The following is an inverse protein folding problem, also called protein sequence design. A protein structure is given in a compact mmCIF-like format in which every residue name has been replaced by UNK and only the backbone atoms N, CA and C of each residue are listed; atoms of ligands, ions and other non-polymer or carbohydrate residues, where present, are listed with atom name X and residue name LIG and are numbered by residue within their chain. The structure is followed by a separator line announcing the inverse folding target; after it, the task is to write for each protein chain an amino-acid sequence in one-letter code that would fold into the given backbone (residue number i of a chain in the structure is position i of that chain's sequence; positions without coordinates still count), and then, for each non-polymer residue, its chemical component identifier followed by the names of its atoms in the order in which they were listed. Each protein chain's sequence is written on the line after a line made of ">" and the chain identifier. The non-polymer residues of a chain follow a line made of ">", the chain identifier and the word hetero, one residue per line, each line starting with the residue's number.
data_IF_743457695825
#
_entry.id   IF_743457695825
#
_cell.length_a   1.000
_cell.length_b   1.000
_cell.length_c   1.000
_cell.angle_alpha   90.00
_cell.angle_beta   90.00
_cell.angle_gamma   90.00
#
_symmetry.space_group_name_H-M   'P 1'
#
loop_
_entity.id
_entity.type
_entity.pdbx_description
1 polymer ?
#
# COMPACT_ATOMS: atom_id res chain seq x y z
N UNK A 1 -16.06 37.56 -35.84
CA UNK A 1 -15.13 36.88 -36.76
C UNK A 1 -14.24 35.90 -36.13
N UNK A 2 -13.99 34.59 -36.20
CA UNK A 2 -13.32 33.44 -35.57
C UNK A 2 -13.78 33.01 -34.17
N UNK A 3 -14.36 32.51 -34.29
CA UNK A 3 -14.64 31.32 -33.00
C UNK A 3 -13.78 30.04 -33.73
N UNK A 4 -12.57 29.68 -32.58
CA UNK A 4 -12.01 28.24 -32.97
C UNK A 4 -12.25 27.80 -31.28
N UNK A 5 -13.10 26.95 -31.16
CA UNK A 5 -13.35 25.42 -30.31
C UNK A 5 -11.88 24.95 -30.56
N UNK A 6 -11.58 24.85 -28.98
CA UNK A 6 -10.45 23.29 -28.91
C UNK A 6 -11.04 22.47 -28.09
N UNK A 7 -11.79 21.69 -28.70
CA UNK A 7 -12.08 20.52 -27.63
C UNK A 7 -10.34 19.79 -27.16
N UNK A 8 -10.19 19.71 -26.47
CA UNK A 8 -9.02 17.94 -26.34
C UNK A 8 -9.71 17.27 -25.88
N UNK A 9 -10.02 16.07 -26.60
CA UNK A 9 -10.52 15.12 -25.97
C UNK A 9 -9.12 14.61 -25.29
N UNK A 10 -8.94 13.73 -23.66
CA UNK A 10 -7.88 13.18 -22.92
C UNK A 10 -7.72 11.96 -23.44
N UNK A 11 -6.77 11.47 -23.93
CA UNK A 11 -6.49 10.14 -24.30
C UNK A 11 -6.68 9.40 -22.81
N UNK A 12 -7.41 8.31 -23.00
CA UNK A 12 -7.93 7.18 -21.59
C UNK A 12 -6.68 6.22 -21.89
N UNK A 13 -5.91 6.11 -21.11
CA UNK A 13 -4.77 4.85 -21.03
C UNK A 13 -3.38 5.13 -21.48
N UNK A 14 -2.68 6.16 -20.53
CA UNK A 14 -1.60 6.97 -20.06
C UNK A 14 -1.18 6.13 -19.32
N UNK A 15 0.17 5.52 -19.56
CA UNK A 15 0.80 4.59 -18.27
C UNK A 15 1.83 5.68 -17.83
N UNK A 16 1.57 6.30 -16.79
CA UNK A 16 2.68 7.50 -15.68
C UNK A 16 3.87 7.10 -15.73
N UNK A 17 4.61 6.82 -17.28
CA UNK A 17 6.19 6.95 -17.09
C UNK A 17 6.36 8.10 -15.97
N UNK A 18 7.11 8.12 -14.43
CA UNK A 18 7.13 8.86 -14.04
C UNK A 18 8.35 8.41 -14.08
N UNK A 19 9.21 9.56 -14.53
CA UNK A 19 10.43 9.69 -14.30
C UNK A 19 11.27 9.82 -13.18
N UNK A 20 12.04 9.07 -12.47
CA UNK A 20 12.70 9.06 -11.59
C UNK A 20 14.05 9.96 -11.50
N UNK A 21 13.53 11.43 -11.20
CA UNK A 21 14.93 12.49 -11.38
C UNK A 21 15.78 12.03 -10.09
N UNK A 22 16.67 11.39 -10.54
CA UNK A 22 17.97 11.35 -9.13
C UNK A 22 17.71 12.55 -8.36
N UNK A 23 16.77 12.53 -7.12
CA UNK A 23 17.33 13.81 -6.31
C UNK A 23 18.72 13.95 -5.74
N UNK A 24 19.73 14.87 -6.43
CA UNK A 24 20.53 15.00 -6.17
C UNK A 24 20.37 15.53 -4.07
N UNK A 25 21.02 15.26 -3.35
CA UNK A 25 21.05 15.47 -1.96
C UNK A 25 21.06 17.14 -1.55
N UNK A 26 20.20 18.10 -1.04
CA UNK A 26 20.32 18.84 -0.86
C UNK A 26 20.99 19.06 0.73
N UNK A 27 21.92 20.19 0.58
CA UNK A 27 22.81 20.72 1.61
C UNK A 27 22.11 20.71 2.75
N UNK A 28 22.83 20.19 3.60
CA UNK A 28 21.91 20.64 4.97
C UNK A 28 22.21 21.77 5.51
N UNK A 29 20.73 22.28 5.45
CA UNK A 29 20.80 23.38 6.81
C UNK A 29 19.64 23.01 7.74
N UNK A 30 19.64 23.33 9.13
CA UNK A 30 18.90 23.14 10.33
C UNK A 30 18.53 21.92 10.39
N UNK A 31 18.65 21.09 11.68
CA UNK A 31 18.10 20.10 12.95
C UNK A 31 17.34 19.24 12.83
N UNK A 32 16.88 19.77 11.72
CA UNK A 32 15.66 17.83 11.56
C UNK A 32 15.92 16.75 11.07
N UNK A 33 15.94 16.14 12.02
CA UNK A 33 16.47 14.18 11.18
C UNK A 33 15.45 13.80 10.23
N UNK A 34 16.23 13.90 8.52
CA UNK A 34 15.40 13.59 7.93
C UNK A 34 14.61 12.09 8.28
N UNK A 35 13.29 12.33 7.64
CA UNK A 35 12.42 10.95 8.04
C UNK A 35 12.98 9.44 6.95
N UNK A 36 13.27 8.47 8.11
CA UNK A 36 13.82 7.50 7.53
C UNK A 36 13.24 6.94 6.52
N UNK A 37 13.39 6.56 5.19
CA UNK A 37 12.59 5.96 3.89
C UNK A 37 12.72 4.02 4.51
N UNK A 38 12.14 3.58 4.61
CA UNK A 38 11.79 2.33 4.91
C UNK A 38 12.55 1.73 3.51
N UNK A 39 11.87 2.04 2.89
CA UNK A 39 12.53 1.13 0.98
C UNK A 39 12.34 2.82 0.41
N UNK A 40 12.36 2.58 -0.90
CA UNK A 40 12.53 3.72 -1.79
C UNK A 40 10.61 4.49 -2.08
N UNK A 41 10.80 5.56 -1.63
CA UNK A 41 9.69 6.17 -1.86
C UNK A 41 8.55 5.96 -0.42
N UNK A 42 8.99 4.83 0.07
CA UNK A 42 7.86 4.71 1.33
C UNK A 42 8.49 5.34 2.43
N UNK A 43 7.37 6.43 3.43
CA UNK A 43 7.52 6.42 5.17
C UNK A 43 6.60 5.43 5.61
N UNK A 44 6.84 5.64 6.66
CA UNK A 44 6.42 5.19 7.89
C UNK A 44 6.75 4.10 9.70
N UNK A 45 6.92 4.51 10.30
CA UNK A 45 7.29 4.76 11.58
C UNK A 45 6.74 3.40 12.39
N UNK A 46 5.21 3.14 11.81
CA UNK A 46 4.71 2.44 12.93
C UNK A 46 4.98 0.64 12.66
N UNK A 47 5.64 -0.25 13.85
CA UNK A 47 6.07 -1.07 14.20
C UNK A 47 5.36 -1.99 13.00
N UNK A 48 4.04 -2.54 12.62
CA UNK A 48 3.28 -3.41 12.15
C UNK A 48 3.55 -2.94 10.55
N UNK A 49 3.37 -1.91 10.12
CA UNK A 49 3.72 -1.58 9.05
C UNK A 49 4.97 -1.64 8.46
N UNK A 50 6.39 -1.88 9.07
CA UNK A 50 7.50 -2.05 9.24
C UNK A 50 7.74 -3.47 8.89
N UNK A 51 7.23 -4.10 9.97
CA UNK A 51 6.80 -5.57 9.29
C UNK A 51 6.34 -6.42 8.21
N UNK A 52 5.25 -5.54 8.03
CA UNK A 52 4.88 -6.06 6.44
C UNK A 52 5.98 -5.68 5.11
N UNK A 53 6.74 -4.57 5.88
CA UNK A 53 7.37 -4.03 4.61
C UNK A 53 8.62 -5.39 4.32
N UNK A 54 9.22 -5.52 5.85
CA UNK A 54 10.10 -6.22 5.69
C UNK A 54 9.75 -8.01 5.61
N UNK A 55 8.42 -8.57 6.01
CA UNK A 55 7.72 -9.66 4.94
C UNK A 55 7.93 -9.83 3.87
N UNK A 56 7.32 -8.66 2.90
CA UNK A 56 7.35 -8.88 1.79
C UNK A 56 8.93 -9.07 1.15
N UNK A 57 9.71 -7.91 1.52
CA UNK A 57 11.23 -8.04 0.94
C UNK A 57 12.11 -9.18 1.51
N UNK A 58 11.32 -10.13 2.74
CA UNK A 58 12.09 -11.54 2.87
C UNK A 58 11.40 -12.14 1.91
N UNK A 59 10.11 -12.18 1.71
CA UNK A 59 9.84 -13.07 0.33
C UNK A 59 10.16 -13.19 -0.65
N UNK A 60 10.21 -11.73 -1.32
CA UNK A 60 10.87 -11.46 -2.89
C UNK A 60 12.67 -11.95 -2.81
N UNK A 61 13.27 -11.62 -1.49
CA UNK A 61 14.66 -12.66 -1.11
C UNK A 61 15.08 -13.80 -1.47
N UNK A 62 13.71 -14.18 -0.87
CA UNK A 62 13.61 -16.07 -0.88
C UNK A 62 13.20 -16.20 -2.32
N UNK A 63 12.63 -15.72 -3.39
CA UNK A 63 12.09 -16.13 -4.46
C UNK A 63 10.80 -16.15 -3.94
N UNK A 64 10.05 -16.35 -2.97
CA UNK A 64 8.49 -17.01 -2.78
C UNK A 64 7.59 -15.55 -3.42
N UNK A 65 6.57 -16.19 -4.04
CA UNK A 65 5.46 -15.47 -4.36
C UNK A 65 4.69 -14.82 -2.97
N UNK A 66 4.65 -13.75 -2.92
CA UNK A 66 3.44 -13.16 -2.23
C UNK A 66 1.97 -12.68 -1.96
N UNK A 67 0.95 -13.02 -1.28
CA UNK A 67 -0.57 -12.30 -1.62
C UNK A 67 -0.16 -11.08 0.09
N UNK A 68 -0.69 -10.23 -0.75
CA UNK A 68 -1.00 -8.71 0.15
C UNK A 68 -2.12 -9.02 0.70
N UNK A 69 -2.79 -9.00 1.88
CA UNK A 69 -4.23 -8.46 1.81
C UNK A 69 -3.89 -7.52 2.54
N UNK A 70 -5.18 -6.78 2.85
CA UNK A 70 -5.47 -5.37 3.71
C UNK A 70 -6.77 -4.50 2.99
N UNK A 71 -6.87 -3.73 3.88
CA UNK A 71 -7.83 -2.96 2.93
C UNK A 71 -7.60 -1.45 1.77
N UNK A 72 -8.52 -1.29 1.28
CA UNK A 72 -7.94 -0.25 -0.26
C UNK A 72 -7.14 1.00 0.88
N UNK A 73 -6.03 1.39 -0.32
CA UNK A 73 -5.66 2.60 0.26
C UNK A 73 -4.39 1.94 0.87
N UNK A 74 -4.61 1.35 1.95
CA UNK A 74 -3.16 1.15 2.66
C UNK A 74 -2.04 1.01 2.12
N UNK A 75 -1.56 1.14 0.49
CA UNK A 75 -0.29 1.05 0.21
C UNK A 75 0.55 -0.44 -0.92
N UNK A 76 -0.27 -1.32 -0.43
CA UNK A 76 0.07 -2.98 -0.70
C UNK A 76 0.71 -2.63 -1.93
N UNK A 77 0.38 -1.84 -3.12
CA UNK A 77 1.27 -2.09 -5.04
C UNK A 77 2.31 -1.12 -4.37
N UNK A 78 2.40 0.06 -3.35
CA UNK A 78 3.22 0.57 -3.00
C UNK A 78 4.76 -0.23 -2.87
N UNK A 79 3.92 -0.91 -1.40
CA UNK A 79 5.31 -2.08 -0.90
C UNK A 79 6.09 -2.95 -2.31
N UNK A 80 5.16 -3.08 -2.60
CA UNK A 80 5.07 -4.36 -3.86
C UNK A 80 6.12 -3.41 -5.01
N UNK A 81 5.95 -2.39 -5.33
CA UNK A 81 6.86 -1.47 -6.12
C UNK A 81 8.49 -1.15 -5.48
N UNK A 82 8.45 -0.71 -4.34
CA UNK A 82 9.30 0.05 -3.34
C UNK A 82 10.34 -1.46 -3.20
N UNK A 83 9.97 -2.76 -2.91
CA UNK A 83 10.43 -3.86 -3.15
C UNK A 83 11.01 -3.99 -4.16
N UNK A 84 10.69 -4.49 -5.45
CA UNK A 84 10.68 -4.38 -6.49
C UNK A 84 12.19 -3.40 -7.19
N UNK A 85 11.52 -2.07 -7.04
CA UNK A 85 12.80 -0.85 -7.21
C UNK A 85 14.21 -0.91 -6.60
N UNK A 86 14.08 -1.59 -5.09
CA UNK A 86 15.21 -1.89 -4.56
C UNK A 86 16.08 -2.97 -4.14
N UNK A 87 15.51 -4.02 -5.19
CA UNK A 87 16.08 -5.91 -5.14
C UNK A 87 16.00 -6.15 -6.57
N UNK A 88 15.24 -5.21 -7.59
CA UNK A 88 15.55 -5.84 -9.25
C UNK A 88 14.96 -3.89 -10.07
N UNK A 89 15.86 -2.80 -9.94
CA UNK A 89 15.47 -1.64 -10.46
C UNK A 89 15.77 -1.55 -11.73
N UNK A 90 16.41 -2.54 -12.57
CA UNK A 90 16.30 -2.93 -13.58
C UNK A 90 15.65 -3.64 -14.21
N UNK A 91 14.65 -4.00 -13.76
CA UNK A 91 13.49 -5.22 -13.95
C UNK A 91 12.31 -4.66 -14.33
N UNK A 92 11.42 -5.66 -15.29
CA UNK A 92 10.28 -5.06 -15.73
C UNK A 92 9.30 -5.03 -14.72
N UNK A 93 8.36 -4.51 -14.36
CA UNK A 93 7.35 -4.22 -12.87
C UNK A 93 5.94 -4.08 -13.88
N UNK A 94 5.57 -5.49 -14.07
CA UNK A 94 4.00 -5.32 -14.69
C UNK A 94 2.46 -5.29 -13.77
N UNK A 95 1.97 -4.62 -13.62
CA UNK A 95 0.59 -4.62 -12.89
C UNK A 95 -0.75 -4.93 -14.03
N UNK A 96 -1.26 -6.14 -12.96
CA UNK A 96 -2.38 -6.64 -13.83
C UNK A 96 -3.62 -6.10 -13.47
N UNK A 97 -4.61 -5.27 -13.82
CA UNK A 97 -5.25 -4.76 -12.02
C UNK A 97 -6.76 -6.30 -12.90
N UNK A 98 -7.43 -6.64 -12.00
CA UNK A 98 -8.48 -7.72 -12.13
C UNK A 98 -9.52 -6.77 -12.51
N UNK A 99 -9.86 -5.93 -12.27
CA UNK A 99 -11.05 -5.03 -12.10
C UNK A 99 -11.25 -4.25 -13.65
N UNK A 100 -10.06 -4.44 -14.42
CA UNK A 100 -10.22 -3.97 -15.77
C UNK A 100 -10.32 -5.63 -16.65
N UNK A 101 -10.65 -6.95 -15.99
CA UNK A 101 -10.77 -7.46 -16.26
C UNK A 101 -12.46 -8.25 -17.34
N UNK A 102 -12.79 -7.53 -18.12
CA UNK A 102 -14.13 -7.13 -19.01
C UNK A 102 -14.25 -8.00 -19.56
N UNK A 103 -12.92 -8.51 -21.02
CA UNK A 103 -12.71 -9.48 -21.35
C UNK A 103 -11.75 -10.68 -21.38
N UNK A 104 -11.70 -11.54 -22.62
CA UNK A 104 -10.69 -12.48 -22.76
C UNK A 104 -9.25 -11.76 -23.16
N UNK A 105 -9.10 -10.93 -23.59
CA UNK A 105 -8.00 -9.97 -23.38
C UNK A 105 -6.96 -9.60 -22.43
N UNK A 106 -7.73 -9.75 -21.36
CA UNK A 106 -6.97 -9.62 -19.89
C UNK A 106 -6.10 -10.54 -19.58
N UNK A 107 -6.86 -11.76 -20.04
CA UNK A 107 -6.31 -13.24 -19.50
C UNK A 107 -5.16 -13.22 -20.49
N UNK A 108 -5.33 -13.00 -21.67
CA UNK A 108 -4.16 -13.04 -22.89
C UNK A 108 -3.10 -12.21 -22.11
N UNK A 109 -3.31 -11.21 -21.58
CA UNK A 109 -2.49 -10.26 -21.50
C UNK A 109 -1.42 -10.73 -19.96
N UNK A 110 -2.39 -11.20 -18.84
CA UNK A 110 -1.70 -11.69 -17.60
C UNK A 110 -1.11 -13.12 -18.08
N UNK A 111 -0.97 -14.09 -19.67
CA UNK A 111 -0.19 -15.13 -19.65
C UNK A 111 1.09 -14.49 -20.55
N UNK A 112 0.76 -13.61 -21.48
CA UNK A 112 1.73 -12.87 -21.78
C UNK A 112 2.62 -12.10 -20.55
N UNK A 113 2.11 -11.35 -19.65
CA UNK A 113 3.12 -11.38 -18.60
C UNK A 113 3.74 -11.91 -17.81
N UNK A 114 3.58 -13.15 -17.88
CA UNK A 114 4.60 -14.39 -16.91
C UNK A 114 5.13 -15.02 -17.89
N UNK A 115 4.65 -14.80 -19.02
CA UNK A 115 5.97 -16.07 -20.77
C UNK A 115 6.76 -14.72 -20.74
N UNK A 116 6.80 -13.59 -21.32
CA UNK A 116 6.89 -12.57 -22.25
C UNK A 116 8.46 -12.02 -21.29
N UNK A 117 8.95 -11.84 -20.22
CA UNK A 117 9.82 -11.22 -19.77
C UNK A 117 11.25 -11.32 -20.22
N UNK A 118 11.43 -11.84 -21.11
CA UNK A 118 12.57 -12.87 -21.89
C UNK A 118 13.10 -12.13 -23.02
N UNK A 119 11.89 -11.45 -24.05
CA UNK A 119 12.52 -10.86 -25.08
C UNK A 119 13.36 -9.94 -25.52
N UNK A 120 13.57 -9.18 -24.21
CA UNK A 120 14.67 -7.97 -24.70
C UNK A 120 16.01 -7.62 -23.67
N UNK A 121 16.29 -9.09 -23.96
CA UNK A 121 17.63 -9.30 -23.84
C UNK A 121 18.28 -8.88 -22.28
N UNK A 122 17.45 -8.47 -21.13
CA UNK A 122 17.58 -8.35 -20.09
C UNK A 122 17.42 -9.56 -18.94
N UNK A 123 18.67 -9.90 -17.99
CA UNK A 123 18.78 -11.14 -17.97
C UNK A 123 18.45 -11.48 -16.28
N UNK A 124 17.68 -10.36 -16.09
CA UNK A 124 16.48 -10.22 -15.05
C UNK A 124 15.53 -10.22 -14.88
N UNK A 125 14.84 -11.40 -14.13
CA UNK A 125 13.48 -11.66 -14.08
C UNK A 125 12.53 -10.19 -13.39
N UNK A 126 11.50 -10.78 -14.67
CA UNK A 126 10.28 -9.19 -13.73
C UNK A 126 9.40 -9.49 -12.44
N UNK A 127 8.85 -8.70 -12.24
CA UNK A 127 7.49 -8.89 -11.20
C UNK A 127 6.23 -8.08 -12.18
N UNK A 128 5.31 -9.72 -11.80
CA UNK A 128 4.25 -9.53 -12.03
C UNK A 128 3.54 -9.21 -11.37
N UNK A 129 2.12 -8.07 -10.71
CA UNK A 129 1.93 -7.74 -9.35
C UNK A 129 -0.03 -7.93 -10.24
N UNK A 130 -0.81 -9.00 -10.01
CA UNK A 130 -2.26 -9.14 -9.81
C UNK A 130 -2.75 -8.64 -8.68
N UNK A 131 -3.70 -7.21 -9.18
CA UNK A 131 -4.12 -6.69 -8.54
C UNK A 131 -5.69 -7.15 -8.31
N UNK A 132 -6.60 -7.58 -7.14
CA UNK A 132 -7.98 -7.83 -6.77
C UNK A 132 -8.11 -9.04 -7.47
N UNK A 133 -7.46 -9.72 -7.67
CA UNK A 133 -7.96 -11.55 -8.24
C UNK A 133 -9.06 -11.80 -7.11
N UNK A 134 -9.49 -11.67 -6.27
CA UNK A 134 -11.01 -11.86 -5.37
C UNK A 134 -12.49 -11.10 -6.28
N UNK A 135 -11.79 -10.02 -7.50
CA UNK A 135 -12.96 -9.89 -7.99
C UNK A 135 -13.50 -10.24 -9.14
N UNK A 136 -12.28 -11.17 -9.39
CA UNK A 136 -12.74 -12.19 -10.73
C UNK A 136 -13.54 -13.39 -10.82
N UNK A 137 -14.69 -13.39 -11.45
CA UNK A 137 -15.45 -14.66 -11.54
C UNK A 137 -14.24 -16.16 -11.48
N UNK A 138 -15.62 -17.16 -10.84
CA UNK A 138 -14.37 -18.46 -11.43
C UNK A 138 -13.92 -19.09 -12.13
N UNK A 139 -14.54 -18.82 -13.07
CA UNK A 139 -14.05 -19.34 -14.81
C UNK A 139 -12.54 -18.47 -15.24
N UNK A 140 -12.38 -17.40 -14.62
CA UNK A 140 -11.09 -16.47 -14.73
C UNK A 140 -9.92 -16.84 -13.33
N UNK A 141 -10.13 -17.29 -12.19
CA UNK A 141 -9.82 -17.54 -11.12
C UNK A 141 -9.13 -18.88 -11.70
N UNK A 142 -10.11 -19.83 -12.17
CA UNK A 142 -9.55 -21.00 -12.87
C UNK A 142 -8.04 -20.98 -13.69
N UNK A 143 -8.74 -20.22 -14.77
CA UNK A 143 -8.00 -19.64 -16.10
C UNK A 143 -6.46 -19.03 -15.38
N UNK A 144 -6.32 -18.11 -14.46
CA UNK A 144 -5.10 -17.63 -14.15
C UNK A 144 -4.68 -18.67 -12.78
N UNK A 145 -5.35 -19.25 -12.16
CA UNK A 145 -4.45 -20.40 -11.76
C UNK A 145 -3.94 -21.53 -12.44
N UNK A 146 -4.45 -21.91 -13.95
CA UNK A 146 -3.74 -22.81 -14.45
C UNK A 146 -2.61 -22.00 -15.19
N UNK A 147 -2.79 -20.60 -15.69
CA UNK A 147 -1.55 -19.93 -16.32
C UNK A 147 -0.48 -20.26 -15.68
N UNK A 148 -0.58 -19.62 -13.96
CA UNK A 148 0.16 -19.46 -13.26
C UNK A 148 1.41 -20.81 -12.65
N UNK A 149 0.36 -22.16 -12.89
CA UNK A 149 0.78 -23.61 -12.68
C UNK A 149 1.48 -24.15 -14.20
N UNK A 150 1.25 -23.34 -14.78
CA UNK A 150 1.93 -23.64 -16.38
C UNK A 150 3.81 -23.29 -15.73
N UNK A 151 4.45 -24.59 -16.45
CA UNK A 151 5.93 -24.27 -16.27
C UNK A 151 6.64 -23.19 -17.06
N UNK A 152 7.00 -22.15 -16.62
CA UNK A 152 7.56 -21.43 -16.96
C UNK A 152 9.31 -21.07 -17.37
N UNK A 153 9.39 -23.00 -17.19
CA UNK A 153 11.41 -23.12 -17.35
C UNK A 153 11.14 -23.51 -18.52
N UNK A 154 10.74 -23.18 -19.60
CA UNK A 154 10.68 -23.84 -21.20
C UNK A 154 12.38 -22.74 -21.69
N UNK A 155 13.18 -23.29 -21.48
CA UNK A 155 14.76 -23.16 -22.09
C UNK A 155 15.58 -21.98 -21.15
N UNK A 156 15.52 -22.78 -19.84
CA UNK A 156 16.13 -22.22 -18.81
C UNK A 156 15.90 -20.66 -18.41
N UNK A 157 14.62 -20.09 -18.80
CA UNK A 157 14.09 -19.42 -18.51
C UNK A 157 14.03 -19.01 -17.15
N UNK A 158 14.48 -17.39 -16.12
CA UNK A 158 14.47 -17.17 -14.77
C UNK A 158 12.79 -16.69 -14.72
N UNK A 159 12.02 -17.38 -13.60
CA UNK A 159 10.94 -17.45 -13.04
C UNK A 159 10.58 -15.75 -13.18
N UNK A 160 9.38 -15.50 -13.28
CA UNK A 160 9.03 -14.29 -12.86
C UNK A 160 8.41 -14.24 -11.49
N UNK A 161 8.91 -13.01 -10.78
CA UNK A 161 8.48 -13.13 -9.26
C UNK A 161 6.84 -12.79 -9.41
N UNK A 162 6.32 -13.15 -8.56
CA UNK A 162 4.26 -12.80 -9.04
C UNK A 162 3.92 -12.45 -7.55
N UNK A 163 3.54 -11.59 -6.95
CA UNK A 163 2.75 -11.16 -6.06
C UNK A 163 0.79 -10.54 -6.38
N UNK A 164 -0.02 -11.04 -5.15
CA UNK A 164 -1.29 -10.87 -5.85
C UNK A 164 -1.95 -10.08 -4.45
N UNK A 165 -2.54 -9.02 -5.01
CA UNK A 165 -2.91 -8.03 -4.06
C UNK A 165 -4.53 -8.42 -3.63
N UNK A 166 -5.14 -8.29 -2.09
CA UNK A 166 -6.57 -8.51 -1.69
C UNK A 166 -6.99 -8.17 -1.09
N UNK A 167 -8.30 -7.46 -1.30
CA UNK A 167 -9.34 -6.48 -0.21
C UNK A 167 -9.65 -7.61 1.16
N UNK A 168 -9.80 -7.08 1.94
CA UNK A 168 -10.00 -7.61 3.34
C UNK A 168 -11.27 -8.41 3.45
N UNK A 169 -11.09 -9.68 4.28
CA UNK A 169 -11.93 -10.59 4.01
C UNK A 169 -12.06 -11.35 2.17
N UNK A 170 -11.16 -11.18 1.82
CA UNK A 170 -11.25 -12.06 0.09
C UNK A 170 -11.35 -13.55 0.38
N UNK A 171 -12.33 -13.98 -0.59
CA UNK A 171 -12.82 -15.77 0.09
C UNK A 171 -13.19 -16.57 -0.97
N UNK A 172 -13.57 -17.77 -0.78
CA UNK A 172 -13.94 -18.04 -1.91
C UNK A 172 -13.12 -19.37 -2.43
N UNK A 173 -13.86 -20.81 -2.83
CA UNK A 173 -12.81 -21.90 -3.42
C UNK A 173 -12.05 -21.48 -4.46
N UNK A 174 -12.39 -21.37 -5.01
CA UNK A 174 -11.36 -20.91 -6.80
C UNK A 174 -10.09 -19.81 -6.10
N UNK A 175 -10.72 -18.65 -5.35
CA UNK A 175 -9.53 -18.05 -5.15
C UNK A 175 -8.83 -18.84 -3.87
N UNK A 176 -8.93 -19.78 -3.04
CA UNK A 176 -8.44 -20.44 -2.26
C UNK A 176 -7.20 -21.41 -2.96
N UNK A 177 -7.94 -21.51 -3.98
CA UNK A 177 -6.93 -22.34 -5.10
C UNK A 177 -5.82 -22.08 -5.85
N UNK A 178 -6.13 -20.20 -5.90
CA UNK A 178 -5.06 -19.81 -6.68
C UNK A 178 -4.25 -19.36 -5.41
N UNK A 179 -4.65 -18.94 -4.40
CA UNK A 179 -3.68 -18.84 -3.20
C UNK A 179 -2.85 -19.77 -2.39
N UNK A 180 -2.96 -21.39 -2.69
CA UNK A 180 -2.18 -22.07 -2.85
C UNK A 180 -0.73 -22.04 -3.48
N UNK A 181 -0.90 -21.45 -4.23
CA UNK A 181 0.50 -20.89 -4.76
C UNK A 181 1.46 -19.89 -4.51
N UNK A 182 1.14 -18.91 -3.02
CA UNK A 182 1.66 -17.74 -2.64
C UNK A 182 1.81 -18.91 -1.45
N UNK A 183 2.87 -19.26 -0.78
CA UNK A 183 3.39 -19.49 0.53
C UNK A 183 3.15 -18.86 1.17
N UNK A 184 3.55 -17.28 0.98
CA UNK A 184 3.50 -15.98 1.94
C UNK A 184 2.48 -15.50 1.77
N UNK A 185 1.67 -15.03 2.85
CA UNK A 185 0.91 -13.97 2.92
C UNK A 185 0.93 -12.87 4.16
N UNK A 186 0.72 -11.86 3.42
CA UNK A 186 1.22 -10.66 4.04
C UNK A 186 0.15 -10.04 4.72
N UNK A 187 -0.31 -9.18 5.75
CA UNK A 187 -1.52 -8.56 5.99
C UNK A 187 -0.81 -7.25 6.58
N UNK A 188 -1.14 -6.20 5.59
CA UNK A 188 -0.97 -4.85 5.23
C UNK A 188 -1.65 -3.88 6.28
N UNK A 189 -1.16 -3.62 7.17
CA UNK A 189 -1.71 -2.73 8.49
C UNK A 189 -2.58 -1.32 8.54
N UNK A 190 -4.15 -1.14 8.51
CA UNK A 190 -4.82 0.46 8.05
C UNK A 190 -3.80 1.47 8.73
N UNK A 191 -4.23 2.15 8.10
CA UNK A 191 -3.68 3.71 8.88
C UNK A 191 -3.90 4.16 10.35
N UNK A 192 -5.07 3.59 10.71
CA UNK A 192 -5.74 3.80 12.01
C UNK A 192 -4.53 3.05 13.14
N UNK A 193 -3.86 1.95 12.61
CA UNK A 193 -2.99 1.20 13.63
C UNK A 193 -1.61 1.87 13.68
N UNK A 194 -1.31 2.91 12.65
CA UNK A 194 -0.38 3.73 12.87
C UNK A 194 -0.32 4.82 12.30
N UNK A 195 -1.30 5.85 13.00
CA UNK A 195 -1.45 7.04 12.29
C UNK A 195 -0.81 8.20 12.81
N UNK A 196 0.65 7.52 13.76
CA UNK A 196 1.42 8.74 13.94
C UNK A 196 2.20 8.84 12.44
N UNK A 197 2.13 7.75 11.71
CA UNK A 197 2.97 8.22 10.44
C UNK A 197 1.92 9.35 9.69
N UNK A 198 0.80 9.87 9.59
CA UNK A 198 0.16 10.48 9.04
C UNK A 198 1.08 11.97 9.13
N UNK A 199 2.01 12.41 10.60
CA UNK A 199 2.66 13.44 10.45
C UNK A 199 4.15 13.42 9.71
N UNK A 200 4.47 12.40 8.64
CA UNK A 200 5.32 12.17 8.07
C UNK A 200 4.66 12.13 6.36
N UNK A 201 3.80 11.29 6.18
CA UNK A 201 3.03 11.60 5.24
C UNK A 201 2.70 12.07 4.68
N UNK A 202 2.01 13.25 5.60
CA UNK A 202 1.31 14.84 4.67
C UNK A 202 2.22 15.19 4.17
N UNK A 203 3.57 15.93 4.67
CA UNK A 203 4.39 16.64 4.46
C UNK A 203 5.40 15.61 3.24
N UNK A 204 5.26 14.46 3.16
CA UNK A 204 5.99 14.07 1.75
C UNK A 204 5.35 14.22 0.93
N UNK A 205 3.73 13.76 0.82
CA UNK A 205 2.89 14.06 -0.17
C UNK A 205 2.83 15.36 -0.71
N UNK A 206 2.80 16.22 0.24
CA UNK A 206 3.20 17.86 -0.49
C UNK A 206 4.52 17.92 -1.29
N UNK A 207 5.36 17.33 -0.72
CA UNK A 207 6.40 18.05 -1.22
C UNK A 207 6.59 16.27 -2.72
N UNK A 208 6.00 16.19 -2.91
CA UNK A 208 6.08 14.63 -3.97
C UNK A 208 4.84 15.55 -5.12
N UNK A 209 3.85 16.41 -4.56
CA UNK A 209 3.28 17.43 -5.56
C UNK A 209 3.93 18.68 -5.94
N UNK A 210 4.99 18.62 -5.90
CA UNK A 210 5.89 19.85 -6.37
C UNK A 210 6.08 21.15 -5.38
N UNK A 211 5.52 20.81 -4.10
CA UNK A 211 5.16 21.84 -3.39
C UNK A 211 6.38 22.25 -2.27
N UNK A 212 7.38 21.48 -1.93
CA UNK A 212 9.15 21.15 -1.14
C UNK A 212 9.13 22.68 -0.86
N UNK A 213 9.15 22.29 0.22
CA UNK A 213 9.26 24.37 0.90
C UNK A 213 8.97 25.50 0.19
N UNK A 214 7.73 24.90 -0.34
CA UNK A 214 6.97 26.29 -0.10
C UNK A 214 5.35 26.25 0.95
N UNK A 215 5.26 24.83 1.15
CA UNK A 215 3.34 25.37 2.26
C UNK A 215 4.33 24.70 3.11
N UNK A 216 3.88 24.56 4.36
CA UNK A 216 4.23 23.92 5.90
C UNK A 216 3.14 23.73 6.63
N UNK A 217 3.05 23.13 7.67
CA UNK A 217 1.93 22.71 8.49
C UNK A 217 1.82 23.39 9.26
N UNK A 218 0.46 24.09 10.36
CA UNK A 218 0.86 24.52 11.02
C UNK A 218 0.07 23.16 12.34
N UNK A 219 1.21 23.26 13.59
CA UNK A 219 0.70 22.10 14.82
C UNK A 219 -0.95 21.99 14.61
N UNK A 220 -1.61 22.80 14.41
CA UNK A 220 -3.18 22.46 14.97
C UNK A 220 -3.52 21.36 13.18
N UNK A 221 -3.36 21.77 12.42
CA UNK A 221 -3.47 21.29 11.09
C UNK A 221 -3.00 19.69 11.39
N UNK A 222 -1.55 19.69 11.58
CA UNK A 222 -1.13 18.13 12.21
C UNK A 222 -2.06 17.23 13.01
N UNK A 223 -2.29 17.69 14.38
CA UNK A 223 -3.05 17.15 14.95
C UNK A 223 -4.13 17.07 14.81
N UNK A 224 -5.03 17.75 13.55
CA UNK A 224 -6.62 17.07 13.17
C UNK A 224 -6.49 16.32 12.35
N UNK A 225 -4.94 15.98 11.54
CA UNK A 225 -4.98 14.85 10.26
C UNK A 225 -4.53 14.32 10.96
N UNK A 226 -4.03 13.70 12.35
CA UNK A 226 -3.79 12.46 13.07
C UNK A 226 -4.95 12.31 13.79
N UNK A 227 -6.09 12.86 14.36
CA UNK A 227 -7.60 12.47 14.94
C UNK A 227 -8.31 12.38 13.81
N UNK A 228 -8.09 12.22 12.53
CA UNK A 228 -8.98 12.21 11.54
C UNK A 228 -8.77 10.33 11.45
N UNK A 229 -9.83 10.31 10.48
CA UNK A 229 -10.34 8.45 10.14
C UNK A 229 -9.80 7.84 9.62
N UNK A 230 -9.14 8.36 8.73
CA UNK A 230 -9.10 8.06 7.30
C UNK A 230 -9.44 6.40 6.89
N UNK A 231 -10.65 6.51 6.58
CA UNK A 231 -10.85 5.40 6.17
C UNK A 231 -10.49 4.94 4.62
N UNK A 232 -10.14 5.87 3.87
CA UNK A 232 -9.61 5.59 2.22
C UNK A 232 -7.94 5.11 2.84
N UNK A 233 -7.50 5.26 4.14
CA UNK A 233 -6.05 4.87 4.68
C UNK A 233 -5.08 6.09 4.12
N UNK A 234 -3.72 5.25 3.45
CA UNK A 234 -2.81 6.43 2.92
C UNK A 234 -3.63 7.33 1.74
N UNK A 235 -3.90 6.01 0.79
CA UNK A 235 -4.92 7.21 -0.01
C UNK A 235 -5.31 8.17 -0.03
N UNK A 236 -6.41 8.06 1.21
CA UNK A 236 -7.15 9.37 1.38
C UNK A 236 -6.07 10.43 1.94
N UNK A 237 -4.97 10.34 2.64
CA UNK A 237 -4.27 11.46 3.04
C UNK A 237 -3.46 11.64 1.90
N UNK A 238 -3.17 10.96 0.76
CA UNK A 238 -2.57 11.65 -0.66
C UNK A 238 -3.93 12.79 -0.88
N UNK A 239 -4.92 12.12 -1.61
CA UNK A 239 -6.12 12.77 -2.53
C UNK A 239 -6.33 14.36 -1.22
N UNK A 240 -6.26 13.85 -0.23
CA UNK A 240 -6.43 15.13 0.95
C UNK A 240 -5.39 16.26 0.79
N UNK A 241 -4.35 15.80 0.37
CA UNK A 241 -2.97 16.46 -0.11
C UNK A 241 -3.06 17.16 -0.73
N UNK A 242 -3.36 16.49 -2.32
CA UNK A 242 -3.54 16.64 -3.28
C UNK A 242 -4.51 17.95 -3.81
N UNK A 243 -6.50 18.06 -2.63
CA UNK A 243 -7.04 18.94 -2.79
C UNK A 243 -6.55 20.32 -2.04
N UNK A 244 -5.33 20.32 -0.58
CA UNK A 244 -5.00 20.87 0.03
C UNK A 244 -3.83 21.62 -0.50
N UNK A 245 -3.48 21.17 -1.71
CA UNK A 245 -2.23 22.29 -3.08
C UNK A 245 -2.82 22.63 -4.16
N UNK A 246 -4.29 22.24 -4.41
CA UNK A 246 -5.24 23.12 -5.29
C UNK A 246 -5.83 24.70 -4.15
N UNK A 247 -6.11 24.56 -2.95
CA UNK A 247 -6.38 25.48 -2.53
C UNK A 247 -5.22 26.73 -1.87
N UNK A 248 -3.87 26.06 -1.59
CA UNK A 248 -3.28 26.98 -0.79
C UNK A 248 -1.68 26.46 -1.76
N UNK A 249 -0.87 27.69 -2.38
CA UNK A 249 0.21 27.24 -2.47
C UNK A 249 1.36 27.91 -2.54
N UNK A 250 1.16 28.54 -1.25
CA UNK A 250 2.37 28.97 -0.32
C UNK A 250 2.19 29.36 1.00
N UNK A 251 2.93 28.84 1.89
CA UNK A 251 3.12 29.23 3.29
C UNK A 251 2.59 28.52 4.46
N UNK A 252 1.67 28.52 5.17
CA UNK A 252 1.32 27.21 6.59
C UNK A 252 0.24 27.61 5.85
N UNK A 253 0.13 26.02 5.96
CA UNK A 253 -1.65 25.55 5.53
C UNK A 253 -2.37 25.29 7.12
N UNK A 254 -3.81 26.03 6.91
CA UNK A 254 -3.94 25.98 8.05
C UNK A 254 -5.62 25.30 8.03
N UNK A 255 -6.38 25.42 8.93
CA UNK A 255 -7.50 24.38 9.13
C UNK A 255 -8.82 24.60 7.97
N UNK A 256 -8.62 25.62 7.80
CA UNK A 256 -10.15 26.17 6.64
C UNK A 256 -9.10 25.45 4.92
N UNK A 257 -7.91 25.47 5.30
CA UNK A 257 -7.32 24.59 3.82
C UNK A 257 -7.93 23.49 3.50
N UNK A 258 -8.35 22.36 4.71
CA UNK A 258 -8.58 21.03 4.82
C UNK A 258 -10.10 21.20 4.18
N UNK A 259 -10.19 20.01 3.59
CA UNK A 259 -11.74 19.16 3.39
C UNK A 259 -12.57 19.05 4.92
N UNK A 260 -13.28 19.41 4.76
CA UNK A 260 -14.61 19.36 5.73
C UNK A 260 -14.82 17.95 7.11
N UNK A 261 -14.52 17.28 5.40
CA UNK A 261 -14.12 15.79 6.10
C UNK A 261 -13.08 15.36 7.09
N UNK A 262 -11.97 15.94 6.64
CA UNK A 262 -10.96 15.63 7.44
C UNK A 262 -11.51 15.96 9.27
N UNK A 263 -11.93 17.11 9.91
CA UNK A 263 -12.30 17.73 10.61
C UNK A 263 -13.20 16.83 11.72
N UNK A 264 -14.43 15.17 10.67
CA UNK A 264 -15.88 15.28 11.03
C UNK A 264 -15.88 14.27 12.26
N UNK A 265 -14.97 13.69 12.70
CA UNK A 265 -14.59 12.54 13.46
C UNK A 265 -13.19 12.60 14.07
N UNK A 266 -13.16 12.91 15.56
CA UNK A 266 -11.98 13.51 16.22
C UNK A 266 -11.76 11.99 17.33
N UNK A 267 -10.90 10.82 16.68
CA UNK A 267 -9.74 10.11 17.84
C UNK A 267 -9.16 11.14 18.61
N UNK A 268 -9.35 10.09 20.35
CA UNK A 268 -8.12 10.92 21.06
C UNK A 268 -6.85 10.27 20.50
N UNK A 269 -5.67 10.77 20.87
CA UNK A 269 -4.09 10.56 20.32
C UNK A 269 -3.50 10.45 21.50
N UNK A 270 -2.97 8.71 21.28
CA UNK A 270 -2.53 8.33 21.83
C UNK A 270 -1.21 7.84 22.46
N UNK A 271 -0.29 7.88 23.29
CA UNK A 271 0.31 8.52 23.96
C UNK A 271 1.59 7.12 23.09
N UNK A 272 3.18 7.30 22.71
CA UNK A 272 3.60 6.51 22.39
C UNK A 272 3.64 5.21 23.23
N UNK A 273 3.19 4.99 24.24
CA UNK A 273 3.23 3.61 25.00
C UNK A 273 1.78 3.23 24.47
N UNK A 274 0.85 4.09 24.54
CA UNK A 274 0.21 3.43 24.15
C UNK A 274 -0.33 2.94 22.52
N UNK A 275 0.22 3.67 21.93
CA UNK A 275 0.61 3.21 20.50
C UNK A 275 1.48 1.46 20.29
N UNK A 276 2.45 1.60 21.15
CA UNK A 276 3.26 0.48 20.87
C UNK A 276 2.47 -0.57 21.36
N UNK A 277 1.51 -0.45 22.82
CA UNK A 277 0.06 -1.45 23.52
C UNK A 277 -0.43 -1.74 22.48
N UNK A 278 -1.46 -1.04 21.36
CA UNK A 278 -2.27 -1.14 20.37
C UNK A 278 -1.79 -2.26 19.58
N UNK A 279 -0.57 -1.79 19.23
CA UNK A 279 0.62 -2.57 18.12
C UNK A 279 0.67 -4.01 18.37
N UNK A 280 0.80 -3.94 19.53
CA UNK A 280 0.94 -5.78 20.54
C UNK A 280 0.27 -5.93 20.49
N UNK A 281 -1.09 -5.54 20.94
CA UNK A 281 -2.56 -6.06 20.63
C UNK A 281 -2.92 -6.66 19.06
N UNK A 282 -2.82 -5.73 18.71
CA UNK A 282 -2.83 -5.90 17.15
C UNK A 282 -2.51 -7.41 16.31
N UNK A 283 -0.88 -6.89 16.70
CA UNK A 283 -0.30 -8.16 16.36
C UNK A 283 -0.70 -9.69 16.83
N UNK A 284 -0.68 -9.82 18.14
CA UNK A 284 -1.03 -10.61 19.00
C UNK A 284 -2.61 -11.15 18.45
N UNK A 285 -3.49 -10.11 18.21
CA UNK A 285 -4.61 -10.58 17.24
C UNK A 285 -4.48 -11.14 16.00
N UNK A 286 -3.33 -11.13 15.63
CA UNK A 286 -3.52 -11.47 13.79
C UNK A 286 -2.73 -12.58 14.14
N UNK A 287 -1.54 -13.02 14.75
CA UNK A 287 -1.02 -14.26 15.11
C UNK A 287 -2.02 -15.07 15.43
N UNK A 288 -3.21 -14.79 15.95
CA UNK A 288 -4.33 -15.68 17.30
C UNK A 288 -5.58 -15.97 16.05
N UNK A 289 -5.52 -15.34 14.99
CA UNK A 289 -6.05 -15.45 14.07
C UNK A 289 -7.93 -14.57 13.91
N UNK A 290 -7.58 -13.53 14.90
CA UNK A 290 -8.66 -12.90 15.59
C UNK A 290 -9.28 -13.59 17.00
N UNK A 291 -8.76 -14.72 17.46
CA UNK A 291 -9.01 -15.04 18.74
C UNK A 291 -8.33 -14.41 19.68
N UNK A 292 -9.34 -13.55 20.64
CA UNK A 292 -9.05 -12.80 21.37
C UNK A 292 -8.62 -13.68 22.72
N UNK A 293 -9.10 -14.54 23.26
CA UNK A 293 -8.81 -14.75 24.32
C UNK A 293 -7.01 -15.64 24.34
N UNK A 294 -6.79 -16.42 23.02
CA UNK A 294 -5.72 -16.62 22.74
C UNK A 294 -4.46 -15.34 22.57
N UNK A 295 -4.86 -14.47 22.00
CA UNK A 295 -4.06 -13.04 22.35
C UNK A 295 -3.76 -12.55 23.53
N UNK A 296 -4.90 -12.66 24.25
CA UNK A 296 -4.88 -12.24 25.94
C UNK A 296 -3.50 -12.98 26.53
N UNK A 297 -3.96 -14.35 26.29
CA UNK A 297 -2.93 -15.27 26.79
C UNK A 297 -1.25 -15.26 26.48
N UNK A 298 -1.31 -14.63 25.08
CA UNK A 298 -0.31 -14.30 24.94
C UNK A 298 0.65 -13.21 24.98
N UNK A 299 -0.38 -12.14 25.48
CA UNK A 299 0.21 -10.91 25.98
C UNK A 299 0.36 -11.01 27.81
N UNK A 300 0.19 -11.73 28.48
CA UNK A 300 -0.46 -11.94 29.76
C UNK A 300 -1.63 -10.86 30.10
N UNK A 301 -2.47 -10.68 29.53
CA UNK A 301 -3.42 -10.05 29.77
C UNK A 301 -4.68 -10.40 30.12
N UNK A 302 -5.56 -10.32 31.04
CA UNK A 302 -7.04 -10.86 31.35
C UNK A 302 -7.79 -10.38 29.68
N UNK A 303 -8.94 -11.48 29.86
CA UNK A 303 -9.80 -11.46 28.74
C UNK A 303 -10.59 -9.86 29.15
N UNK A 304 -10.90 -9.53 29.96
CA UNK A 304 -11.65 -8.60 30.22
C UNK A 304 -10.58 -7.41 29.77
N UNK A 305 -9.41 -7.20 29.76
CA UNK A 305 -8.08 -6.16 29.61
C UNK A 305 -8.09 -6.10 27.82
N UNK A 306 -8.41 -7.13 27.28
CA UNK A 306 -7.69 -6.89 26.30
C UNK A 306 -9.16 -6.86 25.01
N UNK A 307 -10.56 -7.09 25.55
CA UNK A 307 -11.90 -6.20 25.29
C UNK A 307 -11.80 -4.72 24.90
N UNK A 308 -11.47 -4.48 26.76
CA UNK A 308 -11.16 -2.80 26.65
C UNK A 308 -10.34 -2.36 26.27
N UNK A 309 -9.36 -2.98 25.75
CA UNK A 309 -8.29 -2.18 25.30
C UNK A 309 -8.17 -2.04 23.65
N UNK A 310 -9.11 -3.05 22.72
CA UNK A 310 -9.55 -3.17 21.62
C UNK A 310 -10.47 -2.33 21.59
N UNK A 311 -11.57 -1.65 22.23
CA UNK A 311 -12.68 -1.04 21.82
C UNK A 311 -11.70 0.53 22.17
N UNK A 312 -11.11 0.73 23.40
CA UNK A 312 -10.43 1.59 23.68
C UNK A 312 -9.09 2.55 22.12
N UNK A 313 -8.90 1.58 21.75
CA UNK A 313 -7.63 1.63 20.24
C UNK A 313 -8.83 1.84 19.21
N UNK A 314 -9.43 1.05 19.27
CA UNK A 314 -10.32 1.32 17.72
C UNK A 314 -10.14 0.14 17.00
N UNK A 315 -9.35 -0.97 17.79
CA UNK A 315 -8.50 -2.35 16.88
C UNK A 315 -10.33 -3.13 15.89
N UNK A 316 -10.04 -3.00 14.80
CA UNK A 316 -10.97 -3.64 14.16
C UNK A 316 -10.61 -5.26 14.47
N UNK A 317 -11.11 -6.05 14.67
CA UNK A 317 -11.00 -7.66 14.73
C UNK A 317 -11.97 -8.13 13.70
N UNK A 318 -10.97 -8.94 12.36
CA UNK A 318 -11.63 -9.43 11.51
C UNK A 318 -12.16 -10.88 11.93
N UNK A 319 -13.44 -10.80 12.19
CA UNK A 319 -14.14 -11.97 12.69
C UNK A 319 -14.49 -12.61 11.93
#
# INVERSE_FOLDING_TARGET
>A
MYTRSLGETLPAGGVIHAKVAQLSTPKRRDGGTAPKMLLPGLLGSGGLWRRACDEVENAYRAGEWVALAGEPGVGKLAILRAVHQRRNPGGRFTVLDAADATDRRWLASARRALVDDHAAGDERAGSVIIRHPDQLDGLYLRSLTAALQEPTNVHGKRAVWVAVTLGPGAHGRDLARLLRLFPSTVDVPPLRHHIEDVQQLAPFFVARLGYQGQLTFSPEVLQMLMRSNWPGNVEQVFQTMRQVVRRRRTGVIQPQDLPPETGALSRRLLSPLESIERDAITQSLLDAHGNKAKAAKALGMSRATIYRKIHEFGIVTLG
#
